data_IF_472512642361
#
_entry.id   IF_472512642361
#
_cell.length_a   1.000
_cell.length_b   1.000
_cell.length_c   1.000
_cell.angle_alpha   90.00
_cell.angle_beta   90.00
_cell.angle_gamma   90.00
#
_symmetry.space_group_name_H-M   'P 1'
#
loop_
_entity.id
_entity.type
_entity.pdbx_description
1 polymer ?
#
# COMPACT_ATOMS: atom_id res chain seq x y z
N UNK A 1 -5.41 0.74 -11.87
CA UNK A 1 -4.32 0.42 -11.04
C UNK A 1 -4.31 1.17 -9.68
N UNK A 2 -3.63 0.35 -8.71
CA UNK A 2 -3.62 0.67 -7.19
C UNK A 2 -2.78 0.49 -6.98
N UNK A 3 -1.89 1.85 -6.23
CA UNK A 3 -1.18 2.15 -4.94
C UNK A 3 -1.10 1.71 -4.06
N UNK A 4 -0.36 0.65 -3.13
CA UNK A 4 -0.24 0.49 -1.57
C UNK A 4 0.92 0.80 -1.04
N UNK A 5 1.06 2.07 0.23
CA UNK A 5 2.00 2.46 0.41
C UNK A 5 1.92 2.16 1.98
N UNK A 6 2.84 0.97 2.14
CA UNK A 6 3.00 0.10 3.68
C UNK A 6 4.02 1.37 4.60
N UNK A 7 3.12 1.57 5.68
CA UNK A 7 4.22 2.27 6.68
C UNK A 7 3.11 3.31 7.59
N UNK A 8 3.47 4.10 8.59
CA UNK A 8 2.77 4.29 9.78
C UNK A 8 2.69 5.87 9.22
N UNK A 9 1.40 6.28 9.55
CA UNK A 9 0.73 7.79 8.96
C UNK A 9 1.52 8.62 9.46
N UNK A 10 2.37 8.82 10.67
CA UNK A 10 2.97 9.74 11.21
C UNK A 10 4.50 9.69 10.53
N UNK A 11 5.24 8.85 9.89
CA UNK A 11 6.02 8.75 9.45
C UNK A 11 6.76 9.80 8.26
N UNK A 12 7.34 10.62 8.22
CA UNK A 12 7.67 11.83 7.11
C UNK A 12 7.92 11.45 6.10
N UNK A 13 8.88 10.42 6.25
CA UNK A 13 8.96 9.60 4.63
C UNK A 13 7.94 8.64 4.04
N UNK A 14 6.66 7.86 5.16
CA UNK A 14 6.01 7.07 4.11
C UNK A 14 5.29 8.41 3.61
N UNK A 15 4.32 9.46 4.40
CA UNK A 15 3.66 10.62 3.74
C UNK A 15 4.29 11.01 2.66
N UNK A 16 5.89 11.23 2.59
CA UNK A 16 6.55 12.23 1.51
C UNK A 16 6.16 10.69 0.14
N UNK A 17 6.56 9.65 0.69
CA UNK A 17 6.22 8.29 -0.79
C UNK A 17 4.73 8.37 -1.22
N UNK A 18 3.65 8.60 -0.35
CA UNK A 18 2.43 8.58 -0.47
C UNK A 18 1.79 9.33 -1.26
N UNK A 19 2.48 11.28 -0.85
CA UNK A 19 2.28 11.93 -1.62
C UNK A 19 2.66 12.03 -3.05
N UNK A 20 3.30 11.73 -3.29
CA UNK A 20 4.35 11.18 -4.70
C UNK A 20 3.64 10.03 -5.21
N UNK A 21 3.22 9.14 -4.79
CA UNK A 21 2.74 7.60 -5.37
C UNK A 21 0.65 8.47 -5.83
N UNK A 22 -0.03 9.46 -5.13
CA UNK A 22 -0.88 9.85 -5.37
C UNK A 22 -1.04 11.04 -5.94
N UNK A 23 -0.32 11.14 -6.17
CA UNK A 23 -0.08 12.46 -7.25
C UNK A 23 0.00 11.52 -8.94
N UNK A 24 0.60 10.54 -8.93
CA UNK A 24 0.68 9.54 -10.27
C UNK A 24 -0.25 8.98 -10.11
N UNK A 25 -1.29 8.32 -8.96
CA UNK A 25 -1.93 7.30 -8.91
C UNK A 25 -2.48 7.77 -8.44
N UNK A 26 -4.17 7.93 -8.55
CA UNK A 26 -5.15 8.69 -7.74
C UNK A 26 -5.81 7.69 -6.58
N UNK A 27 -5.74 6.17 -6.82
CA UNK A 27 -5.65 5.27 -6.22
C UNK A 27 -4.75 4.70 -5.29
N UNK A 28 -3.82 5.88 -4.99
CA UNK A 28 -3.32 5.14 -3.77
C UNK A 28 -3.97 5.48 -2.26
N UNK A 29 -3.32 4.45 -1.11
CA UNK A 29 -3.92 4.04 -0.11
C UNK A 29 -3.04 4.02 0.81
N UNK A 30 -2.92 4.08 2.04
CA UNK A 30 -2.19 3.66 3.46
C UNK A 30 -2.41 2.37 3.74
N UNK A 31 -1.14 1.67 3.93
CA UNK A 31 -1.79 0.56 5.03
C UNK A 31 -0.88 0.19 6.02
N UNK A 32 -1.23 -0.23 7.04
CA UNK A 32 0.03 -0.52 7.94
C UNK A 32 0.02 -1.77 8.70
N UNK A 33 -1.50 -2.29 8.18
CA UNK A 33 -1.40 -4.17 8.01
C UNK A 33 -2.35 -4.61 7.23
N UNK A 34 -2.41 -5.52 6.99
CA UNK A 34 -3.09 -6.51 5.98
C UNK A 34 -4.83 -6.22 6.23
N UNK A 35 -5.48 -6.40 7.72
CA UNK A 35 -6.71 -5.88 8.18
C UNK A 35 -7.12 -4.99 7.53
N UNK A 36 -6.28 -3.80 6.85
CA UNK A 36 -6.23 -2.31 6.08
C UNK A 36 -7.02 -2.57 4.59
N UNK A 37 -6.67 -3.58 4.49
CA UNK A 37 -6.87 -3.70 2.81
C UNK A 37 -8.34 -4.06 2.67
N UNK A 38 -8.81 -3.73 1.68
CA UNK A 38 -10.79 -3.92 1.41
C UNK A 38 -10.04 -3.78 -0.27
N UNK A 39 -11.24 -4.94 -0.40
CA UNK A 39 -11.68 -5.49 -1.92
C UNK A 39 -12.04 -4.46 -2.78
N UNK A 40 -12.52 -3.46 -2.74
CA UNK A 40 -12.95 -1.74 -3.59
C UNK A 40 -11.62 -1.54 -3.78
N UNK A 41 -10.80 -1.44 -3.17
CA UNK A 41 -9.26 -1.05 -2.95
C UNK A 41 -8.79 -2.14 -4.14
N UNK A 42 -9.26 -2.65 -5.37
CA UNK A 42 -8.78 -3.84 -6.17
C UNK A 42 -10.03 -3.75 -7.43
N UNK A 43 -11.12 -3.47 -6.88
CA UNK A 43 -12.66 -3.90 -8.14
C UNK A 43 -12.48 -3.12 -9.50
N UNK A 44 -11.36 -2.36 -10.00
CA UNK A 44 -11.19 -2.01 -11.00
C UNK A 44 -9.39 -1.85 -11.54
N UNK A 45 -9.02 -2.61 -10.71
CA UNK A 45 -7.13 -2.63 -10.94
C UNK A 45 -6.46 -4.06 -11.54
N UNK A 46 -6.27 -3.59 -12.89
CA UNK A 46 -5.20 -4.36 -13.50
C UNK A 46 -4.27 -4.79 -13.05
N UNK A 47 -3.55 -3.94 -12.38
CA UNK A 47 -2.15 -4.14 -11.62
C UNK A 47 -2.22 -3.04 -10.09
N UNK A 48 -1.32 -3.51 -9.37
CA UNK A 48 -1.08 -3.39 -7.96
C UNK A 48 0.26 -3.49 -7.25
N UNK A 49 0.44 -1.95 -7.49
CA UNK A 49 1.46 -1.97 -6.79
C UNK A 49 2.10 -1.55 -5.83
N UNK A 50 3.19 -2.33 -4.84
CA UNK A 50 3.46 -2.04 -3.27
C UNK A 50 4.59 -1.30 -2.95
N UNK A 51 4.66 -0.58 -2.28
CA UNK A 51 5.85 0.05 -1.76
C UNK A 51 5.59 0.21 -0.40
N UNK A 52 6.99 0.83 0.34
CA UNK A 52 6.90 0.90 1.74
C UNK A 52 7.67 1.78 2.24
N UNK A 53 7.74 2.77 3.30
CA UNK A 53 8.00 3.45 4.01
C UNK A 53 9.65 2.90 4.68
N UNK A 54 11.09 3.32 4.41
CA UNK A 54 11.94 3.24 4.89
C UNK A 54 12.25 2.24 6.34
N UNK A 55 11.27 2.79 7.20
CA UNK A 55 11.01 2.15 8.36
C UNK A 55 10.18 1.09 9.33
N UNK A 56 9.43 0.75 8.11
CA UNK A 56 8.32 -0.06 7.80
C UNK A 56 8.99 -1.80 7.75
N UNK A 57 9.20 -2.73 8.42
CA UNK A 57 9.50 -4.06 9.03
C UNK A 57 8.89 -4.87 7.41
N UNK A 58 10.25 -5.66 6.90
CA UNK A 58 9.86 -6.38 6.27
C UNK A 58 8.85 -8.11 6.21
N UNK A 59 8.89 -8.17 7.46
CA UNK A 59 7.93 -9.04 7.62
C UNK A 59 6.06 -8.64 7.17
N UNK A 60 6.09 -7.45 7.41
CA UNK A 60 4.80 -6.13 7.26
C UNK A 60 4.32 -6.49 5.75
N UNK A 61 5.41 -5.78 4.98
CA UNK A 61 5.52 -6.02 3.59
C UNK A 61 5.15 -7.24 2.81
N UNK A 62 6.16 -8.57 3.11
CA UNK A 62 5.51 -9.81 2.64
C UNK A 62 4.08 -10.13 3.38
N UNK A 63 3.77 -9.71 4.57
CA UNK A 63 2.16 -10.03 4.79
C UNK A 63 0.92 -9.30 4.10
N UNK A 64 0.94 -7.83 3.54
CA UNK A 64 0.31 -7.51 2.74
C UNK A 64 0.41 -8.45 1.46
N UNK A 65 1.78 -8.26 0.84
CA UNK A 65 2.13 -8.78 -0.50
C UNK A 65 1.31 -10.19 -0.61
N UNK A 66 1.92 -11.03 0.08
CA UNK A 66 0.46 -12.83 0.35
C UNK A 66 -0.63 -12.68 0.34
N UNK A 67 -1.46 -11.76 1.69
CA UNK A 67 -2.72 -11.47 1.44
C UNK A 67 -2.93 -10.44 0.28
N UNK A 68 -2.48 -9.96 -0.50
CA UNK A 68 -2.85 -9.23 -1.82
C UNK A 68 -3.57 -10.43 -2.81
N UNK A 69 -1.85 -11.44 -3.20
CA UNK A 69 -2.04 -12.42 -3.95
C UNK A 69 -2.64 -13.41 -3.34
N UNK A 70 -2.90 -13.53 -2.25
CA UNK A 70 -4.13 -14.85 -2.24
C UNK A 70 -5.94 -14.08 -2.50
N UNK A 71 -6.38 -13.19 -2.12
CA UNK A 71 -7.78 -13.09 -1.70
C UNK A 71 -7.81 -11.58 -2.51
N UNK A 72 -7.26 -11.30 -3.77
CA UNK A 72 -7.72 -10.16 -4.20
C UNK A 72 -7.14 -10.55 -5.77
#
# INVERSE_FOLDING_TARGET
DTMLVIGGRHSSNTQKLFEICKKECGNTYYIQKPVDLDSEMFQCSSCVGITAGASTPKKIIEEVQEHVRIEF
#
